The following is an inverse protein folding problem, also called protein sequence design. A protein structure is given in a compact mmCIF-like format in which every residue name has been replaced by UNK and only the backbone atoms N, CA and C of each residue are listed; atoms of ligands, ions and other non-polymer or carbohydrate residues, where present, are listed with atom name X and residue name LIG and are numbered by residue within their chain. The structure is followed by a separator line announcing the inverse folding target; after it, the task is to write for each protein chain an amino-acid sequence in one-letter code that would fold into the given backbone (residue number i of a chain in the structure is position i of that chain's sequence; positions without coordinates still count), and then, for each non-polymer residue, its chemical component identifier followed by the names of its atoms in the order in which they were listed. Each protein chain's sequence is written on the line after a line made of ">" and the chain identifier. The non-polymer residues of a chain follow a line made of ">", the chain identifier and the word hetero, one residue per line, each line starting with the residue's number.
data_IF_563015317716
#
_entry.id   IF_563015317716
#
_cell.length_a   1.000
_cell.length_b   1.000
_cell.length_c   1.000
_cell.angle_alpha   90.00
_cell.angle_beta   90.00
_cell.angle_gamma   90.00
#
_symmetry.space_group_name_H-M   'P 1'
#
loop_
_entity.id
_entity.type
_entity.pdbx_description
1 polymer ?
#
# COMPACT_ATOMS: atom_id res chain seq x y z
N UNK A 1 -2.75 -15.87 8.03
CA UNK A 1 -3.40 -14.68 8.36
C UNK A 1 -2.36 -13.32 7.95
N UNK A 2 -3.04 -12.81 6.53
CA UNK A 2 -1.68 -12.01 6.15
C UNK A 2 -2.03 -10.62 6.97
N UNK A 3 -1.01 -9.71 6.76
CA UNK A 3 -1.08 -8.16 7.38
C UNK A 3 -2.31 -7.61 6.21
N UNK A 4 -3.37 -6.54 7.31
CA UNK A 4 -4.23 -5.97 7.09
C UNK A 4 -5.27 -6.80 6.18
N UNK A 5 -4.91 -7.97 5.34
CA UNK A 5 -5.86 -8.36 4.76
C UNK A 5 -5.75 -10.24 4.69
N UNK A 6 -7.13 -10.45 4.85
CA UNK A 6 -7.00 -12.21 4.37
C UNK A 6 -8.25 -12.47 3.22
N UNK A 7 -8.23 -13.61 3.14
CA UNK A 7 -9.68 -14.18 2.50
C UNK A 7 -10.86 -14.39 3.31
N UNK A 8 -10.88 -13.55 4.82
CA UNK A 8 -11.95 -13.24 5.64
C UNK A 8 -12.69 -12.05 5.38
N UNK A 9 -11.25 -11.27 5.06
CA UNK A 9 -11.62 -9.37 4.64
C UNK A 9 -12.96 -9.35 3.91
N UNK A 10 -13.72 -9.08 4.73
CA UNK A 10 -15.28 -7.69 3.47
C UNK A 10 -14.60 -6.42 3.51
N UNK A 11 -14.91 -6.32 2.15
CA UNK A 11 -14.84 -5.09 1.53
C UNK A 11 -15.92 -4.36 1.16
N UNK A 12 -15.44 -3.02 1.35
CA UNK A 12 -16.60 -2.12 0.34
C UNK A 12 -15.88 -1.25 -0.24
N UNK A 13 -16.61 -1.38 -1.79
CA UNK A 13 -15.94 -0.51 -2.80
C UNK A 13 -16.46 0.88 -3.00
N UNK A 14 -15.95 2.19 -2.73
CA UNK A 14 -16.60 3.30 -2.90
C UNK A 14 -16.16 3.64 -4.58
N UNK A 15 -16.88 4.18 -5.34
CA UNK A 15 -17.06 4.31 -6.45
C UNK A 15 -16.93 3.05 -7.81
N UNK A 16 -17.79 2.57 -6.61
CA UNK A 16 -17.94 1.09 -7.85
C UNK A 16 -18.45 1.60 -8.97
N UNK A 17 -19.23 1.75 -9.23
CA UNK A 17 -20.30 2.67 -10.71
C UNK A 17 -18.81 3.16 -11.93
N UNK A 18 -18.05 3.67 -11.07
CA UNK A 18 -16.75 4.37 -12.20
C UNK A 18 -16.48 3.52 -12.80
N UNK A 19 -15.60 3.59 -14.11
CA UNK A 19 -14.85 2.70 -14.96
C UNK A 19 -13.67 1.91 -14.02
N UNK A 20 -12.61 2.56 -13.45
CA UNK A 20 -11.97 2.10 -12.77
C UNK A 20 -12.12 1.52 -11.40
N UNK A 21 -13.73 1.33 -10.87
CA UNK A 21 -14.26 1.38 -9.39
C UNK A 21 -14.86 0.18 -9.99
N UNK A 22 -15.46 0.00 -11.25
CA UNK A 22 -16.31 -1.23 -11.97
C UNK A 22 -14.81 -2.46 -12.42
N UNK A 23 -14.63 -1.81 -12.96
CA UNK A 23 -12.69 -2.91 -13.75
C UNK A 23 -12.16 -3.21 -12.41
N UNK A 24 -11.81 -2.81 -11.46
CA UNK A 24 -10.99 -3.34 -10.63
C UNK A 24 -11.60 -4.48 -9.78
N UNK A 25 -13.34 -3.90 -9.39
CA UNK A 25 -13.91 -4.81 -8.45
C UNK A 25 -13.78 -6.09 -9.48
N UNK A 26 -14.15 -5.98 -10.12
CA UNK A 26 -14.34 -7.69 -11.14
C UNK A 26 -13.30 -8.04 -10.84
N UNK A 27 -11.77 -8.03 -11.28
CA UNK A 27 -10.68 -8.36 -10.92
C UNK A 27 -10.32 -8.59 -9.65
N UNK A 28 -10.46 -8.03 -8.41
CA UNK A 28 -10.77 -8.18 -6.88
C UNK A 28 -11.33 -9.48 -7.05
N UNK A 29 -12.91 -9.33 -7.81
CA UNK A 29 -13.80 -10.79 -7.12
C UNK A 29 -13.05 -12.08 -7.60
N UNK A 30 -12.63 -12.01 -9.36
CA UNK A 30 -11.92 -12.93 -9.45
C UNK A 30 -10.49 -13.78 -9.31
N UNK A 31 -10.11 -12.85 -8.30
CA UNK A 31 -8.97 -12.95 -7.66
C UNK A 31 -9.45 -13.76 -6.26
N UNK A 32 -10.97 -14.12 -5.30
CA UNK A 32 -11.48 -14.10 -4.59
C UNK A 32 -11.44 -13.34 -3.11
N UNK A 33 -11.22 -12.11 -3.43
CA UNK A 33 -11.47 -11.01 -2.31
C UNK A 33 -12.88 -11.03 -2.15
N UNK A 34 -13.21 -10.84 -0.96
CA UNK A 34 -14.80 -10.99 -0.57
C UNK A 34 -15.06 -9.07 -0.35
N UNK A 35 -15.57 -8.74 -1.47
CA UNK A 35 -16.53 -7.69 -1.94
C UNK A 35 -17.97 -7.60 -1.24
N UNK A 36 -18.45 -6.87 -0.64
CA UNK A 36 -20.07 -7.36 -0.22
C UNK A 36 -20.74 -6.51 -0.10
N UNK A 37 -20.29 -4.57 -0.52
CA UNK A 37 -20.75 -3.87 -1.13
C UNK A 37 -20.18 -2.95 -1.54
N UNK A 38 -20.78 -2.21 -2.65
CA UNK A 38 -20.50 -0.60 -3.39
C UNK A 38 -21.03 0.58 -3.18
N UNK A 39 -20.20 1.75 -3.13
CA UNK A 39 -21.33 2.41 -2.95
C UNK A 39 -21.02 3.48 -4.17
N UNK A 40 -21.61 4.28 -4.20
CA UNK A 40 -21.82 5.42 -5.45
C UNK A 40 -22.94 6.38 -4.99
N UNK A 41 -22.77 7.24 -4.89
CA UNK A 41 -24.16 8.18 -4.15
C UNK A 41 -24.89 8.96 -5.76
N UNK A 42 -26.56 8.44 -5.67
CA UNK A 42 -27.43 8.24 -6.73
C UNK A 42 -27.45 7.20 -7.24
N UNK A 43 -26.85 6.13 -6.91
CA UNK A 43 -26.68 4.96 -7.78
C UNK A 43 -27.20 3.26 -6.86
N UNK A 44 -28.01 4.10 -5.42
CA UNK A 44 -28.22 2.75 -4.69
C UNK A 44 -29.40 2.05 -5.27
N UNK A 45 -29.13 0.92 -5.20
CA UNK A 45 -29.84 -0.14 -5.64
C UNK A 45 -29.75 -0.84 -6.91
N UNK A 46 -29.10 -0.37 -7.32
CA UNK A 46 -28.44 -1.02 -8.60
C UNK A 46 -27.42 -1.87 -8.23
N UNK A 47 -26.56 -2.48 -9.41
CA UNK A 47 -26.00 -3.75 -9.09
C UNK A 47 -24.54 -3.20 -9.98
N UNK A 48 -23.67 -4.13 -9.40
CA UNK A 48 -22.11 -4.15 -10.39
C UNK A 48 -21.56 -5.67 -9.80
N UNK A 49 -20.89 -6.55 -11.11
CA UNK A 49 -20.83 -7.68 -11.43
C UNK A 49 -21.39 -8.33 -9.92
N UNK A 50 -22.87 -8.30 -9.67
CA UNK A 50 -23.27 -9.03 -8.72
C UNK A 50 -22.88 -8.84 -7.15
N UNK A 51 -22.48 -7.64 -6.79
CA UNK A 51 -22.21 -6.89 -6.26
C UNK A 51 -23.47 -5.52 -5.42
N UNK A 52 -23.71 -5.49 -4.63
CA UNK A 52 -25.30 -4.61 -4.86
C UNK A 52 -24.39 -3.26 -4.25
N UNK A 53 -25.02 -1.86 -4.51
CA UNK A 53 -24.79 -0.76 -4.33
C UNK A 53 -25.36 0.16 -4.03
N UNK A 54 -24.83 1.22 -3.04
CA UNK A 54 -25.88 1.52 -1.99
C UNK A 54 -25.12 3.08 -2.19
N UNK A 55 -26.35 4.35 -1.36
CA UNK A 55 -25.65 5.79 -1.73
C UNK A 55 -24.40 5.88 -0.76
N UNK A 56 -24.72 5.13 0.26
CA UNK A 56 -23.64 5.68 1.43
C UNK A 56 -23.09 3.88 2.16
N UNK A 57 -21.90 4.68 2.74
CA UNK A 57 -21.53 3.26 3.57
C UNK A 57 -22.25 3.30 4.77
N UNK A 58 -22.97 3.70 5.61
CA UNK A 58 -23.70 3.60 6.52
C UNK A 58 -24.95 2.84 5.94
N UNK A 59 -25.57 3.09 4.74
CA UNK A 59 -26.92 2.22 4.47
C UNK A 59 -26.21 0.80 4.05
N UNK A 60 -24.58 0.76 3.80
CA UNK A 60 -24.02 -0.53 2.89
C UNK A 60 -24.13 -1.58 4.30
N UNK A 61 -23.59 -1.22 5.38
CA UNK A 61 -23.47 -1.53 6.82
C UNK A 61 -24.83 -1.99 8.03
N UNK A 62 -25.89 -0.98 7.38
CA UNK A 62 -27.18 -2.11 7.47
C UNK A 62 -27.14 -3.28 7.16
N UNK A 63 -27.05 -3.66 5.84
CA UNK A 63 -27.50 -4.74 5.78
C UNK A 63 -25.74 -5.78 5.62
N UNK A 64 -24.79 -5.43 5.33
CA UNK A 64 -23.44 -5.95 5.43
C UNK A 64 -22.05 -5.43 6.27
N UNK A 65 -21.81 -6.58 6.69
CA UNK A 65 -20.35 -5.96 8.14
C UNK A 65 -19.33 -5.91 7.18
N UNK A 66 -18.76 -4.78 7.36
CA UNK A 66 -17.01 -4.75 6.45
C UNK A 66 -15.98 -4.40 7.40
N UNK A 67 -15.07 -4.55 7.20
CA UNK A 67 -13.69 -4.17 8.18
C UNK A 67 -13.08 -3.60 7.17
N UNK A 68 -12.87 -3.21 5.29
CA UNK A 68 -12.12 -2.32 4.93
C UNK A 68 -13.06 -2.16 4.15
N UNK A 69 -12.71 -1.06 3.30
CA UNK A 69 -12.83 0.07 2.56
C UNK A 69 -11.86 0.15 1.17
N UNK A 70 -12.30 0.38 -0.17
CA UNK A 70 -11.30 0.84 -0.88
C UNK A 70 -11.95 2.04 -2.11
N UNK A 71 -11.19 2.49 -2.25
CA UNK A 71 -11.97 4.48 -2.70
C UNK A 71 -10.95 4.17 -3.80
N UNK A 72 -11.94 4.39 -5.17
CA UNK A 72 -11.80 4.73 -6.50
C UNK A 72 -12.34 6.16 -7.32
N UNK A 73 -13.02 6.80 -5.75
CA UNK A 73 -13.64 8.03 -6.39
C UNK A 73 -12.62 9.03 -7.21
N UNK A 74 -13.11 10.01 -7.89
CA UNK A 74 -12.09 10.59 -8.02
C UNK A 74 -11.61 12.27 -7.10
N UNK A 75 -10.21 12.31 -7.70
CA UNK A 75 -8.87 13.11 -6.11
C UNK A 75 -10.20 14.31 -6.02
N UNK A 76 -11.39 14.86 -6.48
CA UNK A 76 -11.73 16.45 -5.22
C UNK A 76 -13.02 15.94 -4.21
N UNK A 77 -13.54 14.31 -4.42
CA UNK A 77 -14.52 13.50 -4.02
C UNK A 77 -13.81 12.38 -3.08
N UNK A 78 -12.83 12.23 -3.01
CA UNK A 78 -11.69 11.32 -2.44
C UNK A 78 -11.94 11.79 -1.16
N UNK A 79 -11.59 13.07 -0.35
CA UNK A 79 -11.79 13.19 0.71
C UNK A 79 -12.51 12.91 1.87
N UNK A 80 -14.11 13.32 1.04
CA UNK A 80 -15.22 13.36 1.40
C UNK A 80 -15.84 11.40 1.70
N UNK A 81 -15.05 10.63 0.90
CA UNK A 81 -15.49 9.49 0.91
C UNK A 81 -14.60 8.50 1.78
N UNK A 82 -13.48 9.15 2.35
CA UNK A 82 -12.24 8.17 3.16
C UNK A 82 -13.05 9.02 4.74
N UNK A 83 -13.84 10.87 4.61
CA UNK A 83 -13.97 10.43 6.39
C UNK A 83 -15.18 9.74 6.59
N UNK A 84 -16.13 9.32 5.36
CA UNK A 84 -17.36 8.57 5.41
C UNK A 84 -16.66 7.10 5.85
N UNK A 85 -15.62 6.34 5.20
CA UNK A 85 -15.41 5.20 5.88
C UNK A 85 -14.86 5.55 7.06
N UNK A 86 -14.15 5.95 7.78
CA UNK A 86 -13.65 6.42 9.06
C UNK A 86 -14.78 6.48 10.52
N UNK A 87 -15.99 7.48 9.83
CA UNK A 87 -17.04 7.68 10.70
C UNK A 87 -18.32 6.51 10.48
N UNK A 88 -17.81 5.60 9.50
CA UNK A 88 -18.75 4.47 9.37
C UNK A 88 -18.15 3.35 10.22
N UNK A 89 -16.64 3.41 11.30
CA UNK A 89 -16.03 2.81 11.60
C UNK A 89 -15.31 1.47 11.23
N UNK A 90 -14.84 1.69 9.71
CA UNK A 90 -14.03 0.90 9.08
C UNK A 90 -12.41 0.66 9.22
N UNK A 91 -12.25 -0.34 9.44
CA UNK A 91 -10.74 -0.40 10.24
C UNK A 91 -9.63 0.10 9.07
N UNK A 92 -9.80 -0.45 7.98
CA UNK A 92 -8.96 -0.35 6.69
C UNK A 92 -9.48 0.24 5.18
N UNK A 93 -8.92 1.74 5.09
CA UNK A 93 -9.31 2.17 3.94
C UNK A 93 -8.31 2.45 3.09
N UNK A 94 -7.87 1.51 2.11
CA UNK A 94 -7.10 1.64 0.84
C UNK A 94 -7.53 2.89 -0.26
N UNK A 95 -6.65 3.68 -0.30
CA UNK A 95 -7.04 5.21 -1.16
C UNK A 95 -6.15 4.80 -2.59
N UNK A 96 -6.65 4.41 -3.37
CA UNK A 96 -6.17 4.51 -5.01
C UNK A 96 -6.19 5.51 -5.45
N UNK A 97 -7.07 6.73 -5.44
CA UNK A 97 -6.87 7.47 -5.65
C UNK A 97 -5.48 8.73 -5.68
N UNK A 98 -5.20 9.33 -6.62
CA UNK A 98 -4.34 10.19 -7.22
C UNK A 98 -4.30 11.86 -6.98
N UNK A 99 -3.63 12.80 -7.14
CA UNK A 99 -3.50 14.04 -6.93
C UNK A 99 -4.86 14.66 -6.19
N UNK A 100 -4.99 14.16 -4.90
CA UNK A 100 -5.39 14.52 -3.72
C UNK A 100 -4.77 15.52 -3.42
N UNK A 101 -5.06 17.04 -2.83
CA UNK A 101 -4.34 18.16 -2.05
C UNK A 101 -3.88 17.72 -0.84
N UNK A 102 -2.22 17.73 -0.82
CA UNK A 102 -2.18 17.10 0.22
C UNK A 102 -2.14 17.45 1.55
N UNK A 103 -2.78 19.08 1.75
CA UNK A 103 -3.23 19.52 3.04
C UNK A 103 -4.76 18.76 3.28
N UNK A 104 -5.65 17.88 2.42
CA UNK A 104 -6.43 17.21 2.53
C UNK A 104 -6.11 16.15 3.28
N UNK A 105 -5.08 15.47 2.37
CA UNK A 105 -4.17 14.46 2.51
C UNK A 105 -3.99 14.27 4.11
N UNK A 106 -3.62 14.96 4.69
CA UNK A 106 -3.15 15.43 6.07
C UNK A 106 -3.84 15.75 7.07
N UNK A 107 -5.11 16.52 6.75
CA UNK A 107 -6.14 15.89 7.51
C UNK A 107 -6.98 14.56 7.84
N UNK A 108 -7.16 14.18 6.68
CA UNK A 108 -8.01 12.90 6.90
C UNK A 108 -7.17 11.83 7.48
N UNK A 109 -5.22 11.71 6.85
CA UNK A 109 -4.96 10.99 7.50
C UNK A 109 -4.40 11.10 9.15
N UNK A 110 -4.89 12.30 9.95
CA UNK A 110 -4.43 12.70 10.95
C UNK A 110 -6.28 12.37 11.94
N UNK A 111 -6.69 12.66 11.41
CA UNK A 111 -8.66 12.03 11.35
C UNK A 111 -8.51 10.44 12.02
N UNK A 112 -8.07 9.75 10.65
CA UNK A 112 -7.64 8.08 10.84
C UNK A 112 -7.33 7.80 12.18
N UNK A 113 -5.92 8.30 11.99
CA UNK A 113 -4.95 7.92 13.48
C UNK A 113 -5.84 8.02 14.61
N UNK A 114 -6.68 9.41 15.05
CA UNK A 114 -7.74 9.28 16.12
C UNK A 114 -9.00 8.71 16.03
N UNK A 115 -9.03 7.85 15.33
CA UNK A 115 -10.37 6.97 15.14
C UNK A 115 -9.52 5.84 15.28
N UNK A 116 -8.39 4.91 15.16
CA UNK A 116 -7.85 3.76 14.78
C UNK A 116 -7.86 3.02 13.23
N UNK A 117 -8.14 3.87 12.52
CA UNK A 117 -8.71 3.72 11.04
C UNK A 117 -7.07 3.75 10.80
N UNK A 118 -6.63 2.21 9.84
CA UNK A 118 -5.50 2.25 8.93
C UNK A 118 -5.98 2.85 7.57
N UNK A 119 -4.99 4.05 7.18
CA UNK A 119 -4.97 4.24 5.80
C UNK A 119 -3.80 3.91 5.12
N UNK A 120 -4.05 2.99 3.66
CA UNK A 120 -2.99 2.72 2.59
C UNK A 120 -3.05 3.72 1.48
N UNK A 121 -2.09 4.51 0.92
CA UNK A 121 -2.19 5.41 0.27
C UNK A 121 -2.25 7.20 0.56
N UNK A 122 -2.55 7.49 -0.22
CA UNK A 122 -2.75 7.52 -1.50
C UNK A 122 -2.46 7.27 -2.52
N UNK A 123 -2.52 7.94 -3.86
CA UNK A 123 -1.71 7.73 -4.66
C UNK A 123 -0.88 6.08 -4.57
N UNK A 124 -1.63 4.90 -4.54
CA UNK A 124 -1.53 3.38 -3.87
C UNK A 124 -1.49 2.51 -5.24
N UNK A 125 -1.16 1.30 -5.43
CA UNK A 125 -1.27 0.25 -5.84
C UNK A 125 -2.43 -0.56 -4.93
N UNK A 126 -2.09 0.00 -3.89
CA UNK A 126 -2.96 -1.00 -2.43
C UNK A 126 -2.39 -2.02 -1.95
N UNK A 127 -3.11 -3.17 -1.77
CA UNK A 127 -2.59 -4.09 -0.81
C UNK A 127 -2.99 -5.53 -1.19
N UNK A 128 -2.27 -6.84 -1.01
CA UNK A 128 -2.30 -8.10 -1.63
C UNK A 128 -1.58 -8.97 -0.33
N UNK A 129 -2.45 -10.38 -0.21
CA UNK A 129 -2.15 -11.22 0.46
C UNK A 129 -2.30 -12.42 -0.36
N UNK A 130 -1.00 -12.81 -1.13
CA UNK A 130 -1.10 -13.47 -1.84
C UNK A 130 -1.66 -14.88 -2.16
N UNK A 131 -2.79 -15.48 -2.58
CA UNK A 131 -3.86 -16.62 -2.43
C UNK A 131 -5.04 -16.48 -1.50
N UNK A 132 -4.69 -14.98 -1.08
CA UNK A 132 -6.06 -14.89 0.00
C UNK A 132 -7.23 -13.74 -0.52
N UNK A 133 -6.41 -12.64 -0.88
CA UNK A 133 -7.46 -11.35 -1.05
C UNK A 133 -6.30 -10.14 -1.59
N UNK A 134 -6.99 -9.37 -2.66
CA UNK A 134 -6.40 -7.97 -3.14
C UNK A 134 -7.11 -6.97 -3.03
N UNK A 135 -7.10 -6.13 -2.39
CA UNK A 135 -7.37 -5.09 -2.33
C UNK A 135 -6.83 -3.66 -2.94
N UNK A 136 -6.51 -3.61 -4.48
CA UNK A 136 -6.23 -2.75 -5.56
C UNK A 136 -6.41 -3.01 -6.20
N UNK A 137 -5.29 -2.43 -6.82
CA UNK A 137 -4.98 -2.56 -9.03
C UNK A 137 -3.66 -3.23 -9.61
N UNK A 138 -3.61 -3.99 -8.07
CA UNK A 138 -2.21 -4.68 -8.67
C UNK A 138 -2.49 -6.12 -8.99
N UNK A 139 -1.80 -6.61 -10.13
CA UNK A 139 -1.87 -7.51 -11.16
C UNK A 139 -1.89 -9.11 -10.48
N UNK A 140 -2.66 -9.88 -9.69
CA UNK A 140 -2.83 -10.84 -9.06
C UNK A 140 -1.88 -12.00 -9.63
N UNK A 141 -1.26 -12.15 -10.87
CA UNK A 141 -0.60 -13.20 -11.81
C UNK A 141 0.91 -13.04 -11.31
N UNK A 142 1.48 -12.02 -10.90
CA UNK A 142 2.70 -11.53 -10.65
C UNK A 142 3.68 -11.93 -9.10
N UNK A 143 1.92 -12.24 -8.36
CA UNK A 143 3.02 -12.56 -6.96
C UNK A 143 2.35 -14.05 -6.19
N UNK A 144 2.77 -14.90 -5.55
CA UNK A 144 3.11 -16.16 -4.94
C UNK A 144 2.71 -16.34 -3.49
N UNK A 145 2.07 -17.04 -2.84
CA UNK A 145 2.17 -17.19 -1.26
C UNK A 145 3.52 -17.55 -0.67
N UNK A 146 3.88 -16.94 -0.13
CA UNK A 146 5.19 -17.34 0.47
C UNK A 146 5.45 -16.43 1.76
N UNK A 147 6.42 -16.20 2.08
CA UNK A 147 6.95 -15.17 3.54
C UNK A 147 7.79 -14.29 3.54
N UNK A 148 8.07 -13.33 2.49
CA UNK A 148 8.72 -12.15 2.15
C UNK A 148 7.45 -11.52 2.50
N UNK A 149 7.82 -9.89 3.14
CA UNK A 149 6.82 -8.90 3.37
C UNK A 149 7.34 -7.91 1.95
N UNK A 150 6.69 -7.24 1.98
CA UNK A 150 7.36 -5.98 0.52
C UNK A 150 6.14 -4.70 1.05
N UNK A 151 7.25 -3.71 1.25
CA UNK A 151 6.48 -2.32 1.89
C UNK A 151 7.16 -1.49 0.26
N UNK A 152 6.32 -0.44 -0.18
CA UNK A 152 6.44 0.68 -1.46
C UNK A 152 6.16 1.49 -1.60
N UNK A 153 7.04 2.53 -1.93
CA UNK A 153 6.36 3.80 -2.72
C UNK A 153 5.78 3.65 -3.99
N UNK A 154 6.16 2.93 -5.10
CA UNK A 154 6.14 2.75 -6.06
C UNK A 154 5.02 1.57 -6.53
N UNK A 155 4.02 1.73 -7.32
CA UNK A 155 3.22 0.55 -7.93
C UNK A 155 4.25 -0.60 -8.73
N UNK A 156 5.06 0.67 -9.87
CA UNK A 156 5.63 -0.52 -11.09
C UNK A 156 6.76 -1.28 -10.18
N UNK A 157 7.40 -0.88 -9.54
CA UNK A 157 8.65 -1.42 -9.11
C UNK A 157 8.48 -2.40 -7.78
N UNK A 158 6.94 -2.99 -7.07
CA UNK A 158 6.27 -3.33 -6.56
C UNK A 158 6.37 -4.93 -7.85
N UNK A 159 5.24 -4.23 -8.59
CA UNK A 159 5.07 -5.57 -9.56
C UNK A 159 6.42 -6.15 -10.27
N UNK A 160 8.02 -5.06 -10.57
CA UNK A 160 9.13 -5.94 -10.80
C UNK A 160 9.12 -6.81 -10.09
N UNK A 161 9.72 -6.05 -8.67
CA UNK A 161 10.31 -7.11 -7.97
C UNK A 161 9.89 -8.21 -7.26
N UNK A 162 8.30 -7.96 -7.31
CA UNK A 162 7.52 -9.57 -6.97
C UNK A 162 7.30 -10.47 -7.78
N UNK A 163 7.38 -10.18 -9.56
CA UNK A 163 7.69 -10.91 -10.11
C UNK A 163 8.89 -11.86 -10.49
N UNK A 164 9.56 -10.68 -10.08
CA UNK A 164 11.54 -11.61 -9.96
C UNK A 164 11.52 -12.38 -8.81
N UNK A 165 10.52 -11.88 -7.63
CA UNK A 165 11.05 -12.48 -6.36
C UNK A 165 10.32 -14.39 -6.73
N UNK A 166 8.64 -14.27 -7.44
CA UNK A 166 8.11 -15.50 -7.36
C UNK A 166 8.82 -16.13 -8.81
N UNK A 167 9.39 -15.28 -9.86
CA UNK A 167 10.21 -16.55 -10.90
C UNK A 167 11.35 -17.08 -10.28
N UNK A 168 11.41 -16.60 -9.06
CA UNK A 168 13.22 -17.54 -8.35
C UNK A 168 12.42 -18.11 -7.12
N UNK A 169 11.48 -18.33 -7.04
CA UNK A 169 10.72 -19.91 -6.29
C UNK A 169 10.40 -19.08 -4.83
N UNK A 170 10.63 -18.01 -4.68
CA UNK A 170 10.50 -17.14 -3.74
C UNK A 170 9.14 -16.24 -3.31
N UNK A 171 7.83 -16.66 -2.72
CA UNK A 171 6.74 -15.96 -2.69
C UNK A 171 6.89 -14.89 -1.52
N UNK A 172 5.36 -13.95 -1.53
CA UNK A 172 4.94 -13.02 -0.25
C UNK A 172 4.34 -13.41 0.64
N UNK A 173 4.47 -13.09 1.66
CA UNK A 173 2.99 -13.04 3.17
C UNK A 173 2.69 -11.85 2.68
N UNK A 174 2.48 -10.76 2.57
CA UNK A 174 1.75 -9.61 2.39
C UNK A 174 2.49 -8.43 1.49
N UNK A 175 1.95 -7.85 0.41
CA UNK A 175 2.66 -6.68 -0.34
C UNK A 175 1.73 -5.65 0.12
N UNK A 176 2.98 -4.39 0.81
CA UNK A 176 1.73 -3.16 0.77
C UNK A 176 2.43 -2.31 -0.11
N UNK A 177 1.75 -1.26 -1.01
CA UNK A 177 1.56 -0.33 -1.27
C UNK A 177 1.23 1.22 -0.87
N UNK A 178 2.48 1.56 -0.22
CA UNK A 178 2.17 3.17 0.66
C UNK A 178 1.40 3.74 -0.20
N UNK A 179 1.80 4.37 -1.38
CA UNK A 179 1.78 5.06 -2.25
C UNK A 179 3.02 6.02 -2.10
N UNK A 180 3.50 6.95 -3.04
CA UNK A 180 4.23 8.13 -3.70
C UNK A 180 3.67 9.07 -3.36
N UNK A 181 3.21 10.06 -2.61
CA UNK A 181 2.62 10.97 -2.27
C UNK A 181 3.75 11.46 -1.11
N UNK A 182 3.53 12.90 -0.76
CA UNK A 182 4.40 13.51 -0.02
C UNK A 182 3.82 13.09 1.61
N UNK A 183 2.36 13.35 1.76
CA UNK A 183 1.75 12.33 2.75
C UNK A 183 1.06 11.33 2.41
N UNK A 184 1.10 10.28 2.77
CA UNK A 184 0.56 8.99 2.96
C UNK A 184 0.07 8.93 4.13
N UNK A 185 -0.75 7.52 4.39
CA UNK A 185 -1.58 6.91 5.74
C UNK A 185 -0.87 6.14 6.31
N UNK A 186 0.07 5.52 5.89
CA UNK A 186 0.73 4.01 6.52
C UNK A 186 2.59 4.86 6.10
N UNK A 187 3.22 4.95 6.77
CA UNK A 187 4.61 5.01 6.81
C UNK A 187 5.52 3.70 6.38
N UNK A 188 6.89 3.70 6.05
CA UNK A 188 7.40 2.78 6.03
C UNK A 188 7.61 1.92 7.66
N UNK A 189 7.97 2.71 8.51
CA UNK A 189 7.91 2.46 9.81
C UNK A 189 6.50 1.49 10.66
N UNK A 190 5.35 1.90 10.16
CA UNK A 190 4.38 1.88 10.53
C UNK A 190 4.22 0.00 9.99
N UNK A 191 4.42 0.17 8.40
CA UNK A 191 4.56 -1.25 7.95
C UNK A 191 5.26 -2.51 8.42
N UNK A 192 6.68 -2.08 8.48
CA UNK A 192 7.59 -3.10 9.26
C UNK A 192 7.08 -3.12 10.58
N UNK A 193 6.17 -2.40 11.44
CA UNK A 193 6.39 -2.86 12.56
C UNK A 193 4.90 -4.22 12.86
N UNK A 194 3.61 -3.82 11.44
CA UNK A 194 3.00 -5.10 11.34
C UNK A 194 3.93 -5.93 10.56
N UNK A 195 5.03 -6.26 10.29
CA UNK A 195 5.42 -7.25 9.76
C UNK A 195 6.34 -7.57 10.28
N UNK A 196 6.94 -6.94 11.53
CA UNK A 196 7.37 -7.55 12.67
C UNK A 196 6.77 -8.55 13.64
N UNK A 197 5.44 -8.30 14.01
CA UNK A 197 4.26 -8.76 14.77
C UNK A 197 3.90 -10.19 13.61
N UNK A 198 4.60 -9.78 11.93
CA UNK A 198 3.70 -11.30 11.89
C UNK A 198 4.55 -12.63 11.42
N UNK A 199 4.09 -13.84 12.26
CA UNK A 199 5.20 -14.67 11.86
C UNK A 199 5.03 -15.53 10.64
N UNK A 200 4.39 -15.03 9.82
CA UNK A 200 4.67 -15.73 8.66
C UNK A 200 5.33 -14.41 7.64
N UNK A 201 5.84 -13.44 7.92
CA UNK A 201 6.68 -13.18 7.29
C UNK A 201 8.30 -12.96 8.30
N UNK A 202 9.13 -13.53 7.45
CA UNK A 202 10.33 -14.14 7.78
C UNK A 202 11.79 -12.93 6.77
N UNK A 203 11.22 -12.12 6.17
CA UNK A 203 12.19 -10.90 5.84
C UNK A 203 11.18 -10.27 4.92
N UNK A 204 11.69 -9.23 4.83
CA UNK A 204 10.86 -7.42 4.16
C UNK A 204 12.12 -6.91 3.03
N UNK A 205 11.10 -7.30 2.01
CA UNK A 205 11.60 -5.89 0.88
C UNK A 205 11.13 -4.35 1.01
N UNK A 206 12.09 -3.26 1.62
CA UNK A 206 11.48 -2.06 1.08
C UNK A 206 12.12 -1.40 -0.06
N UNK A 207 10.87 -0.81 -0.90
CA UNK A 207 11.07 -0.51 -2.32
C UNK A 207 10.77 1.51 -1.91
N UNK A 208 12.18 2.19 -1.98
CA UNK A 208 12.09 3.39 -1.62
C UNK A 208 12.40 3.93 -2.80
N UNK A 209 12.29 5.34 -2.81
CA UNK A 209 12.68 6.33 -3.68
C UNK A 209 13.17 7.64 -3.54
N UNK A 210 13.92 8.54 -4.52
CA UNK A 210 14.34 9.86 -3.26
C UNK A 210 13.04 10.58 -2.88
N UNK A 211 13.59 11.85 -2.19
CA UNK A 211 12.40 12.35 -1.12
C UNK A 211 11.77 12.60 -0.11
N UNK A 212 11.81 13.02 0.80
CA UNK A 212 11.27 13.05 2.00
C UNK A 212 12.62 11.76 2.86
N UNK A 213 11.93 11.48 4.03
CA UNK A 213 12.77 11.04 5.19
C UNK A 213 12.34 9.39 5.44
N UNK A 214 11.34 9.28 4.55
CA UNK A 214 11.03 7.81 5.18
C UNK A 214 11.61 6.82 5.32
N UNK A 215 12.68 6.84 4.61
CA UNK A 215 13.51 5.84 4.24
C UNK A 215 15.16 5.70 5.03
N UNK A 216 15.41 6.87 6.17
CA UNK A 216 15.94 7.28 6.79
C UNK A 216 15.10 6.80 8.43
N UNK A 217 13.96 6.88 8.49
CA UNK A 217 12.68 6.58 9.73
C UNK A 217 13.22 5.11 9.91
N UNK A 218 12.71 4.51 8.46
CA UNK A 218 12.96 3.22 8.49
C UNK A 218 14.90 2.13 9.04
N UNK A 219 15.51 2.97 8.26
CA UNK A 219 16.75 2.62 8.65
C UNK A 219 17.01 3.49 10.44
N UNK A 220 16.58 4.28 11.33
CA UNK A 220 17.22 4.46 12.34
C UNK A 220 16.32 3.39 13.69
N UNK A 221 14.61 3.01 12.62
CA UNK A 221 13.99 1.77 13.87
C UNK A 221 14.87 0.35 13.71
N UNK A 222 15.71 0.36 12.66
CA UNK A 222 16.08 -0.76 12.30
C UNK A 222 17.42 -1.06 13.48
N UNK A 223 18.32 0.29 13.30
CA UNK A 223 19.13 0.10 14.13
C UNK A 223 19.15 0.85 15.91
N UNK A 224 17.96 0.79 15.83
CA UNK A 224 17.36 1.31 17.31
C UNK A 224 16.91 -0.58 18.10
N UNK A 225 16.94 -1.47 16.67
CA UNK A 225 16.06 -2.58 17.50
C UNK A 225 14.68 -2.82 17.16
N UNK A 226 13.78 -1.92 16.36
CA UNK A 226 12.38 -1.88 16.55
C UNK A 226 12.00 -2.54 15.43
N UNK A 227 12.87 -3.03 14.46
CA UNK A 227 12.83 -3.99 13.60
C UNK A 227 13.97 -5.27 13.31
N UNK A 228 13.55 -6.16 13.48
CA UNK A 228 15.05 -7.73 13.87
C UNK A 228 15.06 -8.57 12.47
N UNK A 229 13.60 -8.05 11.92
CA UNK A 229 13.98 -9.59 10.84
C UNK A 229 14.61 -8.59 9.84
N UNK A 230 15.28 -9.86 8.39
CA UNK A 230 16.39 -9.48 7.83
C UNK A 230 15.33 -8.28 6.64
N UNK A 231 15.93 -6.99 6.69
CA UNK A 231 15.62 -5.84 5.22
C UNK A 231 16.64 -6.59 4.50
N UNK A 232 15.69 -5.94 3.23
CA UNK A 232 16.64 -5.95 2.28
C UNK A 232 15.65 -4.46 1.26
N UNK A 233 16.63 -3.42 0.97
CA UNK A 233 16.08 -2.09 0.66
C UNK A 233 16.64 -2.32 -1.35
N UNK A 234 15.60 -1.91 -2.11
CA UNK A 234 16.29 -1.08 -3.24
C UNK A 234 15.08 0.64 -3.32
N UNK A 235 16.79 1.48 -3.66
CA UNK A 235 16.25 3.02 -3.66
C UNK A 235 16.09 3.47 -4.95
N UNK A 236 14.86 3.59 -5.78
CA UNK A 236 15.16 4.10 -7.14
C UNK A 236 15.37 6.02 -7.34
N UNK A 237 15.96 5.89 -8.39
CA UNK A 237 16.29 7.76 -8.32
C UNK A 237 17.67 7.63 -8.42
N UNK A 238 18.72 7.07 -8.46
CA UNK A 238 20.10 7.20 -8.52
C UNK A 238 20.33 8.54 -9.35
N UNK A 239 20.21 8.84 -10.25
CA UNK A 239 20.92 9.97 -11.39
C UNK A 239 19.64 10.94 -11.49
N UNK A 240 18.60 10.91 -10.38
CA UNK A 240 17.65 11.93 -10.08
C UNK A 240 18.44 13.29 -9.98
N UNK A 241 18.21 14.71 -10.88
CA UNK A 241 19.13 15.95 -10.74
C UNK A 241 17.74 16.32 -9.43
N UNK A 242 18.56 16.86 -8.43
CA UNK A 242 18.17 17.77 -7.58
C UNK A 242 17.18 19.05 -7.73
N UNK A 243 15.99 19.10 -7.10
CA UNK A 243 15.39 20.13 -7.59
C UNK A 243 13.92 19.87 -8.54
N UNK A 244 13.89 18.56 -8.87
CA UNK A 244 13.00 17.75 -10.26
C UNK A 244 12.43 16.90 -9.33
N UNK A 245 11.08 16.82 -9.94
CA UNK A 245 9.82 15.58 -9.12
C UNK A 245 10.18 14.67 -10.46
N UNK A 246 10.35 13.70 -9.83
CA UNK A 246 11.06 11.99 -10.86
C UNK A 246 9.24 11.34 -10.26
N UNK A 247 8.58 11.81 -11.15
CA UNK A 247 7.15 11.01 -11.34
C UNK A 247 6.37 11.04 -10.38
N UNK A 248 6.37 10.67 -8.84
CA UNK A 248 5.56 10.71 -7.94
C UNK A 248 5.89 11.87 -7.34
N UNK A 249 4.56 12.74 -7.05
CA UNK A 249 4.49 13.76 -6.02
C UNK A 249 5.74 13.98 -4.76
N UNK A 250 5.87 12.92 -4.35
CA UNK A 250 6.61 12.63 -3.27
C UNK A 250 8.35 12.62 -3.63
N UNK A 251 8.91 12.55 -4.86
CA UNK A 251 9.77 11.83 -5.62
C UNK A 251 10.87 13.46 -6.07
N UNK A 252 10.90 13.90 -5.12
CA UNK A 252 11.92 15.22 -5.30
C UNK A 252 12.62 15.64 -4.34
N UNK A 253 14.55 15.50 -4.56
CA UNK A 253 15.36 16.08 -3.92
C UNK A 253 15.29 17.53 -3.36
N UNK A 254 14.82 18.00 -2.35
CA UNK A 254 15.08 19.09 -1.85
C UNK A 254 15.88 19.74 -0.95
N UNK A 255 16.56 20.98 -1.27
CA UNK A 255 17.54 21.29 -0.16
C UNK A 255 18.37 20.42 0.53
N UNK A 256 19.30 19.17 -0.49
CA UNK A 256 20.59 18.72 0.49
C UNK A 256 19.57 17.39 0.86
N UNK A 257 18.35 17.47 1.19
CA UNK A 257 17.86 16.19 1.69
C UNK A 257 16.86 15.35 0.79
N UNK A 258 17.41 13.98 1.05
CA UNK A 258 16.28 12.83 0.51
C UNK A 258 16.84 12.45 -0.85
N UNK A 259 18.26 12.49 -0.77
CA UNK A 259 19.00 12.00 -1.57
C UNK A 259 19.13 10.54 -2.33
N UNK A 260 19.21 10.04 -3.37
CA UNK A 260 19.82 8.22 -2.97
C UNK A 260 20.90 8.36 -2.00
N UNK A 261 22.20 9.19 -2.09
CA UNK A 261 23.33 8.68 -1.67
C UNK A 261 22.88 8.68 -0.19
N UNK A 262 22.32 9.67 0.31
CA UNK A 262 21.45 9.49 1.78
C UNK A 262 20.94 8.54 2.59
N UNK A 263 19.98 8.58 1.80
CA UNK A 263 19.31 7.00 2.00
C UNK A 263 19.81 5.70 1.95
N UNK A 264 20.89 5.82 0.85
CA UNK A 264 21.21 3.96 1.00
C UNK A 264 22.56 4.17 2.47
N UNK A 265 22.61 5.18 2.35
CA UNK A 265 24.02 5.49 3.36
C UNK A 265 23.65 5.08 4.78
N UNK A 266 22.29 5.85 5.03
CA UNK A 266 21.78 5.77 6.63
C UNK A 266 20.97 4.51 6.57
N UNK A 267 20.71 3.52 5.32
CA UNK A 267 20.18 2.34 5.27
C UNK A 267 21.24 1.40 5.82
N UNK A 268 22.41 1.33 5.22
CA UNK A 268 23.65 0.20 5.20
C UNK A 268 24.42 0.82 6.73
N UNK A 269 24.31 1.60 7.07
CA UNK A 269 24.87 2.34 8.23
C UNK A 269 23.50 1.08 9.58
N UNK A 270 22.83 1.50 9.62
CA UNK A 270 21.68 0.19 10.65
C UNK A 270 21.74 -0.80 9.63
N UNK A 271 22.41 -1.56 8.83
CA UNK A 271 22.67 -2.86 8.41
C UNK A 271 21.67 -4.17 7.86
N UNK A 272 21.24 -3.18 7.18
CA UNK A 272 20.13 -2.74 5.93
C UNK A 272 20.58 -3.35 4.85
N UNK A 273 20.23 -4.27 4.03
CA UNK A 273 21.57 -5.13 2.74
C UNK A 273 20.56 -3.42 1.49
N UNK A 274 21.34 -3.73 0.65
CA UNK A 274 20.82 -2.55 -0.21
C UNK A 274 20.89 -2.94 -2.08
N UNK A 275 20.25 -2.89 -2.36
CA UNK A 275 20.16 -3.55 -3.74
C UNK A 275 20.66 -2.06 -4.54
N UNK A 276 21.55 -2.66 -5.57
CA UNK A 276 21.79 -1.84 -6.94
C UNK A 276 20.89 -1.54 -8.15
N UNK A 277 20.00 -2.78 -8.15
CA UNK A 277 19.32 -3.29 -9.19
C UNK A 277 17.96 -4.29 -8.28
N UNK A 278 17.53 -3.83 -9.15
CA UNK A 278 15.80 -4.35 -8.98
C UNK A 278 15.95 -6.22 -8.95
N UNK A 279 17.67 -6.67 -9.77
CA UNK A 279 17.28 -8.22 -10.42
C UNK A 279 18.32 -8.84 -8.88
N UNK A 280 19.34 -7.79 -7.97
CA UNK A 280 19.60 -8.59 -7.06
C UNK A 280 18.80 -8.99 -5.80
N UNK A 281 17.56 -8.49 -5.83
CA UNK A 281 17.04 -8.83 -4.53
C UNK A 281 16.56 -10.12 -4.36
N UNK A 282 16.22 -11.04 -5.53
CA UNK A 282 16.23 -12.34 -5.24
C UNK A 282 17.26 -13.34 -4.59
N UNK A 283 18.70 -13.21 -4.93
CA UNK A 283 19.29 -13.73 -4.57
C UNK A 283 20.06 -13.19 -3.06
N UNK A 284 20.11 -12.02 -3.14
CA UNK A 284 19.92 -11.33 -1.65
C UNK A 284 18.79 -11.88 -0.28
N UNK A 285 18.07 -11.69 -0.90
CA UNK A 285 16.57 -12.84 -0.24
C UNK A 285 16.98 -14.14 0.19
N UNK A 286 17.52 -15.02 -0.88
CA UNK A 286 17.79 -15.57 -0.59
C UNK A 286 19.02 -16.41 0.46
N UNK A 287 19.46 -15.32 0.38
CA UNK A 287 20.97 -15.26 1.43
C UNK A 287 20.99 -14.82 2.79
N UNK A 288 19.39 -14.09 3.19
CA UNK A 288 19.06 -13.56 4.44
C UNK A 288 18.27 -14.32 5.00
N UNK A 289 17.69 -15.66 4.37
CA UNK A 289 16.61 -16.51 4.68
C UNK A 289 17.60 -17.62 5.49
#
# INVERSE_FOLDING_TARGET
>A
MGVLVDRSTRVIVQGITGREGSFHTKLMLEYGTRIVAGVTPGKGGSEVHGVPVYDTIREALEEHEAEASIVFVPARFAPDAVYEAIDSGIKLVVVITEHIPVHETMKFVNYAKSRGTVIIGPNCPGVITPGEAKLGIMPGHVFAPGSIGIVSRSGTLTYEISYLLTKAGIGQSTVIGIGGDPIVGTSFTEALEMFQEDPQTRAVVLIGEIGGDMEERAAAMVKEGGFTKPLIAYIAGKTAPEGKRMGHAGAIIMMGSGSYQDKVKSLERAGVIVAKTPFEIPSMVKEAL
#
